data_IF_357235326060
#
_entry.id   IF_357235326060
#
_cell.length_a   1.000
_cell.length_b   1.000
_cell.length_c   1.000
_cell.angle_alpha   90.00
_cell.angle_beta   90.00
_cell.angle_gamma   90.00
#
_symmetry.space_group_name_H-M   'P 1'
#
loop_
_entity.id
_entity.type
_entity.pdbx_description
1 polymer ?
#
# COMPACT_ATOMS: atom_id res chain seq x y z
N UNK A 1 9.50 14.09 1.46
CA UNK A 1 9.13 13.20 0.59
C UNK A 1 9.52 11.74 0.04
N UNK A 2 11.49 11.60 0.06
CA UNK A 2 11.97 10.76 -0.11
C UNK A 2 11.80 9.58 0.99
N UNK A 3 12.38 10.40 2.09
CA UNK A 3 11.87 10.50 3.72
C UNK A 3 10.46 9.41 3.93
N UNK A 4 9.48 10.32 3.93
CA UNK A 4 8.27 9.92 4.12
C UNK A 4 8.04 8.66 3.36
N UNK A 5 8.27 8.35 1.94
CA UNK A 5 7.68 7.06 1.29
C UNK A 5 8.31 5.96 2.07
N UNK A 6 9.56 5.95 2.02
CA UNK A 6 10.45 5.08 2.84
C UNK A 6 10.27 4.66 3.75
N UNK A 7 10.10 5.23 4.91
CA UNK A 7 9.34 4.75 6.10
C UNK A 7 8.06 4.26 6.07
N UNK A 8 7.25 4.71 5.08
CA UNK A 8 6.03 3.98 4.81
C UNK A 8 5.61 2.75 4.05
N UNK A 9 7.07 3.05 2.94
CA UNK A 9 6.92 1.16 2.75
C UNK A 9 7.44 0.13 3.48
N UNK A 10 8.51 0.92 4.04
CA UNK A 10 9.23 0.16 5.33
C UNK A 10 7.91 -0.59 6.44
N UNK A 11 7.22 0.34 6.97
CA UNK A 11 6.17 0.07 8.02
C UNK A 11 5.16 -1.14 7.38
N UNK A 12 4.46 -0.84 6.26
CA UNK A 12 4.03 -1.16 5.22
C UNK A 12 4.65 -2.75 4.85
N UNK A 13 5.93 -2.72 5.05
CA UNK A 13 6.51 -4.19 3.97
C UNK A 13 6.51 -4.88 5.75
N UNK A 14 7.13 -4.32 7.17
CA UNK A 14 7.41 -4.73 8.48
C UNK A 14 5.55 -5.73 8.85
N UNK A 15 4.94 -4.79 9.14
CA UNK A 15 3.60 -5.11 9.21
C UNK A 15 3.05 -6.24 8.48
N UNK A 16 3.23 -6.71 7.28
CA UNK A 16 3.18 -7.36 6.38
C UNK A 16 3.68 -8.63 6.59
N UNK A 17 4.72 -8.74 6.63
CA UNK A 17 5.66 -9.64 7.56
C UNK A 17 5.56 -10.58 8.59
N UNK A 18 5.28 -9.76 9.65
CA UNK A 18 4.41 -9.76 10.92
C UNK A 18 3.24 -10.73 10.75
N UNK A 19 2.48 -10.91 9.67
CA UNK A 19 1.66 -11.12 9.42
C UNK A 19 1.29 -12.70 9.06
N UNK A 20 -0.17 -12.96 8.31
CA UNK A 20 -0.43 -14.27 8.03
C UNK A 20 0.43 -14.38 6.31
N UNK A 21 0.36 -13.17 5.91
CA UNK A 21 0.92 -13.31 4.22
C UNK A 21 2.35 -13.48 4.42
N UNK A 22 2.77 -13.28 5.35
CA UNK A 22 4.44 -13.20 5.43
C UNK A 22 5.00 -13.70 3.86
N UNK A 23 4.52 -15.26 3.49
CA UNK A 23 5.40 -15.62 2.73
C UNK A 23 5.48 -14.71 1.36
N UNK A 24 3.72 -14.51 0.89
CA UNK A 24 3.44 -13.59 -0.40
C UNK A 24 4.19 -12.53 -0.16
N UNK A 25 4.68 -11.90 0.75
CA UNK A 25 4.88 -10.32 1.06
C UNK A 25 6.50 -10.60 0.41
N UNK A 26 7.10 -11.73 0.98
CA UNK A 26 8.55 -12.15 0.79
C UNK A 26 8.78 -12.33 -0.79
N UNK A 27 7.67 -12.94 -1.27
CA UNK A 27 7.92 -13.28 -2.89
C UNK A 27 7.62 -11.96 -3.65
N UNK A 28 6.77 -10.84 -3.18
CA UNK A 28 6.71 -10.14 -4.18
C UNK A 28 8.01 -9.14 -3.57
N UNK A 29 8.54 -8.85 -2.47
CA UNK A 29 9.46 -8.13 -1.96
C UNK A 29 10.88 -8.11 -3.21
N UNK A 30 10.86 -9.54 -2.80
CA UNK A 30 12.33 -10.29 -3.73
C UNK A 30 12.39 -9.94 -5.13
N UNK A 31 10.87 -10.01 -5.75
CA UNK A 31 10.89 -9.79 -7.03
C UNK A 31 10.77 -8.19 -7.23
N UNK A 32 10.92 -7.68 -6.79
CA UNK A 32 10.87 -6.20 -6.71
C UNK A 32 12.74 -5.84 -6.24
N UNK A 33 12.65 -5.83 -5.37
CA UNK A 33 14.31 -5.72 -5.02
C UNK A 33 15.18 -6.15 -5.41
N UNK A 34 15.84 -7.43 -5.50
CA UNK A 34 16.04 -8.28 -6.66
C UNK A 34 16.70 -7.54 -8.16
N UNK A 35 15.92 -6.33 -8.52
CA UNK A 35 16.35 -5.39 -9.44
C UNK A 35 17.77 -4.90 -9.50
N UNK A 36 17.76 -4.50 -7.66
CA UNK A 36 18.91 -3.46 -7.15
C UNK A 36 19.43 -4.03 -6.40
N UNK A 37 19.55 -5.42 -5.66
CA UNK A 37 20.28 -6.00 -5.08
C UNK A 37 20.37 -7.39 -5.19
N UNK A 38 21.34 -8.03 -4.76
CA UNK A 38 21.46 -9.60 -5.02
C UNK A 38 20.65 -10.56 -4.64
N UNK A 39 19.57 -11.43 -5.17
CA UNK A 39 18.44 -12.10 -4.94
C UNK A 39 18.54 -12.36 -3.55
N UNK A 40 19.38 -13.34 -3.44
CA UNK A 40 20.23 -13.92 -2.11
C UNK A 40 20.28 -12.83 -0.71
N UNK A 41 20.85 -12.06 -1.34
CA UNK A 41 20.88 -10.80 0.15
C UNK A 41 19.41 -10.17 0.29
N UNK A 42 18.88 -9.70 -0.50
CA UNK A 42 17.46 -9.61 -0.74
C UNK A 42 16.21 -10.87 0.91
N UNK A 43 16.60 -11.92 -0.08
CA UNK A 43 15.76 -12.89 0.60
C UNK A 43 16.38 -13.15 1.83
N UNK A 44 17.56 -13.32 2.37
CA UNK A 44 18.44 -13.28 3.46
C UNK A 44 17.35 -12.04 4.51
N UNK A 45 17.85 -11.13 4.59
CA UNK A 45 16.75 -10.29 5.06
C UNK A 45 15.87 -9.71 5.54
N UNK A 46 14.79 -10.61 4.40
CA UNK A 46 13.48 -10.72 4.62
C UNK A 46 13.50 -11.75 5.65
N UNK A 47 13.99 -13.27 5.33
CA UNK A 47 13.74 -14.12 6.44
C UNK A 47 14.35 -14.02 7.73
N UNK A 48 15.62 -12.95 8.20
CA UNK A 48 15.99 -12.53 9.14
C UNK A 48 15.17 -11.48 9.78
N UNK A 49 14.41 -10.53 8.86
CA UNK A 49 13.16 -9.53 9.69
C UNK A 49 12.23 -10.75 9.95
N UNK A 50 11.92 -11.26 9.68
CA UNK A 50 10.73 -12.72 10.21
C UNK A 50 10.97 -13.26 11.06
N UNK A 51 12.63 -13.92 10.96
CA UNK A 51 12.65 -14.52 12.35
C UNK A 51 12.44 -13.58 13.67
N UNK A 52 12.71 -12.12 13.53
CA UNK A 52 13.26 -11.16 14.26
C UNK A 52 11.86 -11.02 14.86
N UNK A 53 10.92 -10.77 14.07
CA UNK A 53 9.60 -10.03 14.73
C UNK A 53 8.76 -11.35 15.31
N UNK A 54 8.85 -12.67 14.65
CA UNK A 54 8.59 -13.55 15.12
C UNK A 54 8.78 -14.17 16.87
N UNK A 55 10.34 -14.07 17.03
CA UNK A 55 11.20 -13.92 18.43
C UNK A 55 10.74 -12.74 19.61
N UNK A 56 10.49 -11.32 18.49
CA UNK A 56 10.51 -10.17 19.28
C UNK A 56 9.47 -9.18 18.59
N UNK A 57 8.28 -9.12 18.65
CA UNK A 57 6.73 -8.68 17.96
C UNK A 57 7.02 -7.03 18.28
N UNK A 58 7.68 -6.46 19.86
CA UNK A 58 8.26 -5.26 19.88
C UNK A 58 9.37 -4.74 19.04
N UNK A 59 10.28 -5.38 18.19
CA UNK A 59 11.03 -4.80 17.15
C UNK A 59 10.52 -4.38 16.05
N UNK A 60 9.31 -4.29 16.04
CA UNK A 60 8.82 -4.01 14.44
C UNK A 60 8.98 -2.26 14.67
N UNK A 61 9.59 -1.86 15.36
CA UNK A 61 9.49 -0.08 14.94
C UNK A 61 11.15 -0.20 14.77
N UNK A 62 11.49 -0.99 15.14
CA UNK A 62 13.42 -0.92 14.46
C UNK A 62 13.51 -1.64 13.68
N UNK A 63 12.49 -2.71 13.03
CA UNK A 63 12.95 -2.97 11.69
C UNK A 63 12.10 -2.51 10.32
N UNK A 64 11.33 -1.12 11.00
CA UNK A 64 10.71 -0.60 10.26
C UNK A 64 12.16 0.62 9.68
N UNK A 65 12.54 0.77 10.92
CA UNK A 65 13.94 1.80 10.42
C UNK A 65 14.94 1.61 9.89
N UNK A 66 14.98 0.20 10.24
CA UNK A 66 16.42 -0.25 8.99
C UNK A 66 16.07 -0.81 7.88
N UNK A 67 14.60 -0.95 7.54
CA UNK A 67 13.90 -1.02 6.55
C UNK A 67 14.08 0.42 5.52
N UNK A 68 13.56 1.53 6.41
CA UNK A 68 13.33 2.56 5.93
C UNK A 68 14.78 3.14 5.31
N UNK A 69 15.70 2.77 5.88
CA UNK A 69 17.30 3.50 5.70
C UNK A 69 17.47 2.62 4.37
N UNK A 70 16.83 1.43 3.96
CA UNK A 70 17.35 0.82 2.70
C UNK A 70 16.49 0.72 1.94
N UNK A 71 15.30 1.03 2.10
CA UNK A 71 14.14 2.28 0.97
C UNK A 71 15.39 3.71 0.32
N UNK A 72 15.26 4.34 1.66
CA UNK A 72 16.03 5.18 1.49
C UNK A 72 17.40 5.12 0.58
N UNK A 73 17.79 4.48 0.67
CA UNK A 73 19.50 4.40 -0.24
C UNK A 73 19.09 3.73 -1.39
N UNK A 74 17.56 3.31 -1.61
CA UNK A 74 17.44 2.49 -3.18
C UNK A 74 17.07 4.05 -4.07
N UNK A 75 15.97 4.74 -3.54
CA UNK A 75 15.65 6.07 -3.55
C UNK A 75 16.69 7.03 -4.05
N UNK A 76 17.34 6.75 -3.10
CA UNK A 76 18.66 8.31 -3.88
C UNK A 76 19.78 7.44 -4.59
N UNK A 77 19.76 6.53 -4.46
CA UNK A 77 20.91 5.72 -5.83
C UNK A 77 20.03 6.04 -7.09
N UNK A 78 18.79 5.36 -6.77
CA UNK A 78 18.06 5.41 -8.33
C UNK A 78 16.06 6.13 -8.19
N UNK A 79 16.31 7.33 -8.35
CA UNK A 79 15.09 7.82 -8.42
C UNK A 79 14.04 7.40 -9.45
N UNK A 80 14.30 6.90 -10.39
CA UNK A 80 13.25 5.67 -10.92
C UNK A 80 12.52 4.77 -10.10
N UNK A 81 13.12 4.20 -9.25
CA UNK A 81 12.68 3.66 -8.05
C UNK A 81 11.23 3.77 -7.43
N UNK A 82 10.93 4.91 -7.71
CA UNK A 82 9.82 5.46 -6.35
C UNK A 82 8.75 4.50 -7.04
N UNK A 83 8.29 4.42 -8.55
CA UNK A 83 6.96 4.15 -8.86
C UNK A 83 6.95 2.31 -8.48
N UNK A 84 8.45 1.46 -8.23
CA UNK A 84 8.64 0.34 -8.05
C UNK A 84 8.22 0.20 -6.71
N UNK A 85 8.41 1.18 -5.72
CA UNK A 85 8.70 1.46 -3.99
C UNK A 85 6.86 1.45 -3.97
N UNK A 86 6.08 2.32 -4.76
CA UNK A 86 5.02 2.80 -4.40
C UNK A 86 3.96 1.28 -5.16
N UNK A 87 4.37 0.92 -6.05
CA UNK A 87 3.65 -0.32 -6.66
C UNK A 87 3.98 -1.83 -5.46
N UNK A 88 4.97 -1.77 -4.71
CA UNK A 88 5.19 -2.73 -3.76
C UNK A 88 4.11 -2.50 -2.60
N UNK A 89 3.96 -1.30 -2.37
CA UNK A 89 2.81 -0.95 -0.96
C UNK A 89 1.60 -1.31 -1.53
N UNK A 90 1.27 -0.75 -2.72
CA UNK A 90 -0.20 -0.94 -3.60
C UNK A 90 -0.54 -2.52 -3.39
N UNK A 91 0.67 -3.34 -4.02
CA UNK A 91 0.69 -4.90 -3.76
C UNK A 91 0.20 -5.40 -2.44
N UNK A 92 1.01 -4.70 -1.46
CA UNK A 92 1.24 -5.51 -0.17
C UNK A 92 0.06 -5.24 0.75
N UNK A 93 -1.00 -3.91 0.39
CA UNK A 93 -2.45 -3.44 0.60
C UNK A 93 -3.39 -4.58 0.36
N UNK A 94 -3.37 -5.05 -1.14
CA UNK A 94 -3.97 -5.95 -1.75
C UNK A 94 -4.11 -7.18 -1.11
N UNK A 95 -3.06 -7.60 -0.75
CA UNK A 95 -2.86 -8.77 -0.06
C UNK A 95 -3.86 -8.78 1.77
N UNK A 96 -3.54 -7.76 2.05
CA UNK A 96 -3.98 -6.60 3.63
C UNK A 96 -5.61 -6.24 3.58
N UNK A 97 -6.62 -7.01 3.21
CA UNK A 97 -7.95 -6.50 2.74
C UNK A 97 -8.23 -5.93 4.15
N UNK A 98 -7.89 -5.98 5.53
CA UNK A 98 -8.17 -5.52 6.79
C UNK A 98 -7.05 -3.74 7.18
N UNK A 99 -6.07 -3.71 6.52
CA UNK A 99 -5.50 -2.73 6.58
C UNK A 99 -6.27 -1.10 5.11
N UNK A 100 -7.14 -1.67 4.75
CA UNK A 100 -8.03 -0.67 4.28
C UNK A 100 -9.00 0.20 5.00
N UNK A 101 -8.22 1.11 5.19
CA UNK A 101 -8.96 2.76 5.60
C UNK A 101 -8.21 2.93 7.05
N UNK A 102 -7.12 3.89 6.47
CA UNK A 102 -7.06 5.03 6.91
C UNK A 102 -6.01 5.80 6.69
N UNK A 103 -5.06 5.92 5.60
CA UNK A 103 -4.52 6.75 4.82
C UNK A 103 -4.93 7.45 3.83
N UNK A 104 -5.79 8.39 3.92
CA UNK A 104 -6.61 9.31 2.95
C UNK A 104 -5.58 9.73 1.70
N UNK A 105 -5.08 8.74 1.01
CA UNK A 105 -4.54 8.54 -0.44
C UNK A 105 -5.79 9.07 -1.58
N UNK A 106 -6.09 10.67 -1.83
CA UNK A 106 -6.95 11.36 -3.39
C UNK A 106 -5.84 10.78 -3.81
N UNK A 107 -5.65 9.78 -4.68
CA UNK A 107 -5.06 9.78 -6.07
C UNK A 107 -5.85 10.15 -7.02
N UNK A 108 -5.10 11.64 -7.62
CA UNK A 108 -5.51 12.59 -8.15
C UNK A 108 -4.38 12.31 -9.39
N UNK A 109 -4.67 11.18 -10.23
CA UNK A 109 -3.27 11.27 -11.31
C UNK A 109 -4.37 10.35 -12.35
N UNK A 110 -4.76 11.31 -13.53
CA UNK A 110 -5.51 10.93 -15.01
C UNK A 110 -4.10 10.18 -15.82
N UNK A 111 -4.81 8.85 -15.60
CA UNK A 111 -3.91 8.05 -16.92
C UNK A 111 -5.30 7.19 -17.26
N UNK A 112 -5.56 7.55 -18.28
CA UNK A 112 -6.70 6.94 -19.20
C UNK A 112 -7.14 5.67 -19.65
N UNK A 113 -8.48 5.50 -19.55
CA UNK A 113 -8.69 4.24 -20.16
C UNK A 113 -8.87 3.00 -19.01
N UNK A 114 -10.19 3.34 -18.42
CA UNK A 114 -10.82 2.26 -17.97
C UNK A 114 -11.83 2.51 -16.34
N UNK A 115 -13.15 2.47 -16.91
CA UNK A 115 -14.27 2.87 -15.89
C UNK A 115 -14.59 2.47 -14.59
N UNK A 116 -13.69 1.81 -13.78
CA UNK A 116 -14.21 0.95 -12.37
C UNK A 116 -14.86 2.41 -11.64
N UNK A 117 -16.45 2.20 -11.81
CA UNK A 117 -17.09 2.50 -10.95
C UNK A 117 -16.86 1.61 -9.24
N UNK A 118 -16.21 1.69 -8.39
CA UNK A 118 -16.40 1.57 -7.45
C UNK A 118 -17.25 1.88 -6.14
N UNK A 119 -18.58 1.46 -6.58
CA UNK A 119 -19.82 1.62 -5.63
C UNK A 119 -19.78 1.00 -4.50
N UNK A 120 -18.95 2.04 -3.35
CA UNK A 120 -18.61 1.69 -1.96
C UNK A 120 -20.62 1.91 -1.48
N UNK A 121 -20.50 0.39 -0.65
CA UNK A 121 -22.31 0.17 0.05
C UNK A 121 -21.67 0.68 1.34
N UNK A 122 -22.74 1.86 1.47
CA UNK A 122 -22.70 2.25 3.31
C UNK A 122 -23.92 3.14 2.98
N UNK A 123 -24.83 2.74 3.19
CA UNK A 123 -26.39 3.43 3.66
C UNK A 123 -26.35 4.71 3.38
N UNK A 124 -26.53 5.36 2.26
CA UNK A 124 -27.60 7.10 1.64
C UNK A 124 -28.97 6.28 1.98
N UNK A 125 -29.41 6.71 3.57
CA UNK A 125 -31.04 7.11 3.49
C UNK A 125 -31.30 8.58 2.30
N UNK A 126 -31.74 7.77 1.35
CA UNK A 126 -32.37 9.20 0.41
C UNK A 126 -33.51 9.66 1.06
N UNK A 127 -34.17 10.56 1.61
CA UNK A 127 -35.50 10.80 1.64
C UNK A 127 -35.90 11.41 0.57
N UNK A 128 -36.84 10.62 -0.03
CA UNK A 128 -37.06 10.95 -1.76
C UNK A 128 -38.12 12.03 -1.90
N UNK A 129 -38.36 13.48 -1.72
CA UNK A 129 -39.05 13.74 -2.10
C UNK A 129 -39.78 13.74 -3.35
N UNK A 130 -40.79 13.10 -3.63
CA UNK A 130 -41.44 12.79 -5.01
C UNK A 130 -42.26 14.08 -5.67
N UNK A 131 -41.15 14.75 -6.34
CA UNK A 131 -42.26 15.62 -7.15
C UNK A 131 -42.17 15.07 -8.51
N UNK A 132 -43.72 15.42 -8.55
CA UNK A 132 -44.22 14.95 -10.06
C UNK A 132 -46.02 15.17 -10.45
N UNK A 133 -45.54 16.52 -10.25
CA UNK A 133 -46.45 16.52 -12.16
C UNK A 133 -47.10 18.31 -12.53
N UNK A 134 -46.50 18.82 -13.16
CA UNK A 134 -47.14 19.96 -14.26
C UNK A 134 -49.35 20.30 -14.22
N UNK A 135 -49.69 20.81 -13.75
CA UNK A 135 -50.83 21.37 -15.29
C UNK A 135 -50.86 22.50 -15.40
N UNK A 136 -51.19 22.93 -16.63
CA UNK A 136 -51.01 24.40 -17.21
C UNK A 136 -52.26 25.01 -16.72
N UNK A 137 -51.63 26.64 -17.08
CA UNK A 137 -52.79 27.90 -16.73
C UNK A 137 -52.90 28.20 -17.79
N UNK A 138 -54.48 28.29 -18.33
CA UNK A 138 -55.20 29.09 -19.32
C UNK A 138 -56.35 29.91 -18.48
N UNK A 139 -56.48 31.16 -18.72
CA UNK A 139 -57.74 31.79 -18.40
C UNK A 139 -58.76 31.61 -17.79
#
# INVERSE_FOLDING_TARGET
MADDLAMDAARTLVTALAGQAAEAVSALARQILSRRRPEAEVATRLEETREVLTAVPAARDGESVRWAGEFRRILDEDPGARSEVEHLMELIGRLRPDVTNNAGVQQSGSVGGDNIQIQGSGDVTVVRDSGGSRWRRRR
#
